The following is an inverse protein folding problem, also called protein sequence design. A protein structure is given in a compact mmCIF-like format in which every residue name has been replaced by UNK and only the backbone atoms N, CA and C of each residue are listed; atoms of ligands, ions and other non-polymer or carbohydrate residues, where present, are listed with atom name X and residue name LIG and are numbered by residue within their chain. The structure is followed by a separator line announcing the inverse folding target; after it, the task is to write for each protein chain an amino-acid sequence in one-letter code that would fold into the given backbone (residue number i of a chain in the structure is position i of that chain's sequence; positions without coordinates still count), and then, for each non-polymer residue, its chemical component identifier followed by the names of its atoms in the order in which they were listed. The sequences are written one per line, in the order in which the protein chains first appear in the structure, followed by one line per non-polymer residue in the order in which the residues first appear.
data_IF_222008782630
#
_entry.id   IF_222008782630
#
_cell.length_a   1.000
_cell.length_b   1.000
_cell.length_c   1.000
_cell.angle_alpha   90.00
_cell.angle_beta   90.00
_cell.angle_gamma   90.00
#
_symmetry.space_group_name_H-M   'P 1'
#
loop_
_entity.id
_entity.type
_entity.pdbx_description
1 polymer ?
#
# COMPACT_ATOMS: atom_id res chain seq x y z
N UNK A 1 -12.49 14.23 -9.84
CA UNK A 1 -11.39 14.65 -8.77
C UNK A 1 -10.22 14.29 -9.20
N UNK A 2 -9.27 15.34 -9.04
CA UNK A 2 -8.17 14.58 -9.74
C UNK A 2 -7.68 14.18 -8.55
N UNK A 3 -6.23 12.97 -8.41
CA UNK A 3 -5.86 11.89 -7.57
C UNK A 3 -4.85 12.75 -6.93
N UNK A 4 -5.42 14.03 -6.10
CA UNK A 4 -3.96 14.80 -5.64
C UNK A 4 -3.57 13.77 -4.42
N UNK A 5 -3.84 12.53 -3.91
CA UNK A 5 -3.53 12.25 -3.19
C UNK A 5 -2.46 10.72 -3.45
N UNK A 6 -2.34 10.70 -4.72
CA UNK A 6 -1.27 9.54 -5.40
C UNK A 6 -0.36 10.36 -5.38
N UNK A 7 0.25 11.69 -6.18
CA UNK A 7 1.68 12.14 -6.06
C UNK A 7 1.96 12.43 -5.07
N UNK A 8 1.27 12.93 -3.70
CA UNK A 8 1.48 12.97 -2.21
C UNK A 8 2.29 11.84 -1.83
N UNK A 9 1.54 10.55 -1.91
CA UNK A 9 1.95 9.25 -1.35
C UNK A 9 3.35 9.28 -2.57
N UNK A 10 3.41 9.03 -3.70
CA UNK A 10 4.53 8.73 -4.36
C UNK A 10 5.79 9.79 -4.16
N UNK A 11 5.83 11.18 -3.73
CA UNK A 11 6.21 12.01 -3.40
C UNK A 11 7.03 12.08 -2.05
N UNK A 12 6.23 11.28 -1.08
CA UNK A 12 6.31 10.84 0.41
C UNK A 12 7.12 9.90 0.55
N UNK A 13 7.35 8.68 -0.83
CA UNK A 13 7.78 7.03 -0.87
C UNK A 13 9.21 7.51 -1.29
N UNK A 14 9.27 8.44 -2.32
CA UNK A 14 10.46 8.35 -3.08
C UNK A 14 10.37 7.83 -4.46
N UNK A 15 8.90 7.12 -4.97
CA UNK A 15 9.06 6.36 -5.97
C UNK A 15 7.23 5.94 -6.61
N UNK A 16 6.69 5.83 -7.64
CA UNK A 16 5.55 5.45 -8.17
C UNK A 16 5.05 4.32 -7.50
N UNK A 17 3.38 4.20 -7.23
CA UNK A 17 3.30 3.15 -6.24
C UNK A 17 3.03 1.77 -7.55
N UNK A 18 3.29 0.29 -7.03
CA UNK A 18 3.05 -0.63 -7.93
C UNK A 18 1.90 -1.43 -7.52
N UNK A 19 0.95 -0.85 -8.14
CA UNK A 19 -0.56 -1.47 -8.67
C UNK A 19 -0.78 -2.88 -9.06
N UNK A 20 0.41 -3.37 -9.20
CA UNK A 20 0.42 -4.91 -10.12
C UNK A 20 0.84 -5.28 -8.89
N UNK A 21 0.95 -5.24 -7.42
CA UNK A 21 1.53 -5.30 -6.30
C UNK A 21 0.35 -5.50 -5.32
N UNK A 22 -0.75 -4.02 -5.68
CA UNK A 22 -1.57 -4.37 -4.76
C UNK A 22 -1.27 -3.07 -3.89
N UNK A 23 -0.47 -2.23 -4.19
CA UNK A 23 -0.36 -0.91 -3.59
C UNK A 23 -1.29 -0.06 -3.52
N UNK A 24 -1.75 0.48 -2.36
CA UNK A 24 -2.67 1.73 -2.50
C UNK A 24 -2.54 2.97 -1.47
N UNK A 25 -3.02 3.59 -1.69
CA UNK A 25 -2.80 4.82 -0.98
C UNK A 25 -4.39 4.68 0.45
N UNK A 26 -4.07 5.15 1.30
CA UNK A 26 -5.42 4.66 2.85
C UNK A 26 -5.26 6.07 3.42
N UNK A 27 -5.90 6.76 3.75
CA UNK A 27 -6.61 8.05 4.66
C UNK A 27 -6.49 7.67 5.94
N UNK A 28 -5.57 7.86 6.52
CA UNK A 28 -5.65 7.18 8.43
C UNK A 28 -6.60 7.87 8.93
N UNK A 29 -7.53 8.99 9.13
CA UNK A 29 -8.16 9.69 9.28
C UNK A 29 -9.63 9.30 9.12
N UNK A 30 -9.70 8.74 7.65
CA UNK A 30 -10.24 8.68 6.78
C UNK A 30 -11.28 9.33 5.75
N UNK A 31 -10.37 10.78 6.10
CA UNK A 31 -10.90 11.85 5.37
C UNK A 31 -10.37 12.26 4.36
N UNK A 32 -11.22 11.88 2.91
CA UNK A 32 -10.39 12.10 1.87
C UNK A 32 -10.11 12.88 1.02
N UNK A 33 -10.10 13.61 1.63
CA UNK A 33 -9.50 15.41 0.84
C UNK A 33 -8.53 15.62 1.67
N UNK A 34 -8.51 15.07 3.28
CA UNK A 34 -7.22 15.60 3.77
C UNK A 34 -5.97 14.11 3.19
N UNK A 35 -5.30 15.23 2.19
CA UNK A 35 -4.05 14.64 1.47
C UNK A 35 -2.37 14.76 2.35
N UNK A 36 -2.62 15.70 3.50
CA UNK A 36 -1.47 15.60 4.01
C UNK A 36 -0.64 14.98 4.43
N UNK A 37 0.72 14.89 3.86
CA UNK A 37 1.64 13.69 3.95
C UNK A 37 1.31 12.50 4.64
N UNK A 38 1.30 13.70 6.59
CA UNK A 38 1.31 13.10 7.47
C UNK A 38 0.06 11.88 7.47
N UNK A 39 -1.24 11.75 6.75
CA UNK A 39 -2.30 11.46 7.05
C UNK A 39 -2.45 9.89 5.81
N UNK A 40 -1.37 9.69 4.80
CA UNK A 40 -1.18 9.46 4.09
C UNK A 40 -0.13 7.86 4.18
N UNK A 41 -1.05 6.96 4.14
CA UNK A 41 0.04 5.49 4.19
C UNK A 41 0.09 4.78 2.92
N UNK A 42 1.28 3.99 2.79
CA UNK A 42 1.25 3.08 1.61
C UNK A 42 0.66 1.32 2.36
N UNK A 43 -0.15 0.70 1.63
CA UNK A 43 -0.94 0.08 1.98
C UNK A 43 -0.71 -1.65 0.99
N UNK A 44 -1.06 -2.45 1.24
CA UNK A 44 -0.74 -3.42 0.68
C UNK A 44 -1.98 -4.63 0.74
N UNK A 45 -3.12 -4.22 -0.59
CA UNK A 45 -4.59 -5.00 -0.11
C UNK A 45 -4.62 -6.29 -0.44
N UNK A 46 -3.12 -6.86 -1.67
CA UNK A 46 -3.35 -8.29 -2.09
C UNK A 46 -2.82 -8.98 -0.84
N UNK A 47 -4.30 -10.08 -0.54
CA UNK A 47 -4.02 -11.12 0.36
C UNK A 47 -4.47 -12.49 0.19
N UNK A 48 -3.87 -13.85 -0.62
CA UNK A 48 -4.41 -14.82 -0.63
C UNK A 48 -5.43 -15.38 0.10
N UNK A 49 -6.51 -15.48 0.03
CA UNK A 49 -8.12 -15.96 0.51
C UNK A 49 -7.89 -17.88 0.53
N UNK A 50 -7.85 -18.33 1.80
CA UNK A 50 -8.14 -19.80 1.79
C UNK A 50 -6.98 -20.75 1.23
N UNK A 51 -6.16 -20.50 2.29
CA UNK A 51 -4.30 -21.06 1.78
C UNK A 51 -4.14 -22.11 2.50
N UNK A 52 -3.16 -22.63 2.36
CA UNK A 52 -2.18 -23.89 3.39
C UNK A 52 -1.30 -23.12 4.14
N UNK A 53 -1.04 -23.16 5.36
CA UNK A 53 -0.44 -22.50 6.26
C UNK A 53 1.08 -22.01 5.80
N UNK A 54 1.92 -23.61 4.58
CA UNK A 54 2.92 -22.86 3.77
C UNK A 54 2.75 -22.12 3.18
N UNK A 55 1.75 -22.26 2.30
CA UNK A 55 1.62 -20.93 0.99
C UNK A 55 1.72 -19.47 2.14
N UNK A 56 0.82 -19.07 3.14
CA UNK A 56 1.05 -17.93 3.48
C UNK A 56 2.00 -17.78 4.35
N UNK A 57 2.96 -18.64 4.53
CA UNK A 57 4.81 -18.59 5.12
C UNK A 57 5.41 -17.94 3.95
N UNK A 58 5.04 -18.44 2.83
CA UNK A 58 6.28 -18.51 1.65
C UNK A 58 5.60 -16.86 1.37
N UNK A 59 4.32 -16.48 1.48
CA UNK A 59 3.45 -15.49 0.69
C UNK A 59 4.29 -14.24 1.80
N UNK A 60 4.20 -14.13 3.17
CA UNK A 60 4.67 -13.23 3.83
C UNK A 60 6.28 -13.49 3.58
N UNK A 61 7.15 -14.14 3.20
CA UNK A 61 8.75 -13.98 2.82
C UNK A 61 8.55 -13.11 1.69
N UNK A 62 7.45 -12.99 0.56
CA UNK A 62 7.39 -12.42 -0.25
C UNK A 62 7.42 -10.85 -0.34
N UNK A 63 6.51 -10.41 1.05
CA UNK A 63 6.61 -9.24 1.36
C UNK A 63 7.21 -8.73 2.31
N UNK A 64 8.04 -9.71 3.41
CA UNK A 64 9.25 -8.88 3.90
C UNK A 64 10.46 -8.68 2.86
N UNK A 65 10.71 -9.66 2.01
CA UNK A 65 11.75 -9.51 0.71
C UNK A 65 11.71 -8.13 -0.15
N UNK A 66 9.91 -7.59 0.10
CA UNK A 66 10.02 -6.33 -0.66
C UNK A 66 10.18 -5.08 -0.07
N UNK A 67 9.40 -5.43 1.30
CA UNK A 67 9.75 -3.84 2.43
C UNK A 67 9.87 -3.96 3.55
N UNK A 68 10.24 -5.60 3.85
CA UNK A 68 11.31 -5.24 5.04
C UNK A 68 12.79 -5.08 5.03
#
# INVERSE_FOLDING_TARGET
MVLEHIPVLEAKIGRRLDWRQGEQVHHVNGVRDDNHPGNLELWVVSQPRGQRPEDLVAWAREIISRYG
#
